data_IF_650440169335
#
_entry.id   IF_650440169335
#
_cell.length_a   1.000
_cell.length_b   1.000
_cell.length_c   1.000
_cell.angle_alpha   90.00
_cell.angle_beta   90.00
_cell.angle_gamma   90.00
#
_symmetry.space_group_name_H-M   'P 1'
#
loop_
_entity.id
_entity.type
_entity.pdbx_description
1 polymer ?
#
# COMPACT_ATOMS: atom_id res chain seq x y z
N UNK A 1 -9.06 9.58 -1.76
CA UNK A 1 -10.06 10.46 -0.86
C UNK A 1 -9.66 11.55 -1.43
N UNK A 2 -10.61 12.53 -2.14
CA UNK A 2 -10.40 13.93 -2.40
C UNK A 2 -10.75 14.59 -0.86
N UNK A 3 -9.77 15.89 -1.26
CA UNK A 3 -10.97 17.36 -0.14
C UNK A 3 -10.74 18.52 -1.16
N UNK A 4 -11.34 19.12 -0.31
CA UNK A 4 -11.38 20.64 -1.29
C UNK A 4 -10.63 21.42 -0.47
N UNK A 5 -9.95 22.29 -2.08
CA UNK A 5 -9.07 23.08 -1.47
C UNK A 5 -9.29 24.63 -2.05
N UNK A 6 -8.95 25.67 -1.10
CA UNK A 6 -9.38 27.04 -1.26
C UNK A 6 -8.47 27.47 -2.50
N UNK A 7 -9.47 28.68 -2.92
CA UNK A 7 -8.80 29.93 -3.83
C UNK A 7 -7.57 30.19 -3.22
N UNK A 8 -6.41 30.46 -4.04
CA UNK A 8 -6.15 30.80 -5.30
C UNK A 8 -5.73 29.15 -5.87
N UNK A 9 -5.80 28.44 -5.09
CA UNK A 9 -5.21 26.84 -5.48
C UNK A 9 -5.56 26.63 -7.04
N UNK A 10 -4.61 26.11 -8.12
CA UNK A 10 -5.17 26.10 -9.43
C UNK A 10 -5.63 24.46 -9.10
N UNK A 11 -5.57 24.08 -8.51
CA UNK A 11 -6.53 22.45 -8.26
C UNK A 11 -7.56 22.91 -6.82
N UNK A 12 -8.63 22.44 -8.11
CA UNK A 12 -9.98 22.32 -7.00
C UNK A 12 -10.30 21.58 -5.65
N UNK A 13 -9.24 20.22 -5.96
CA UNK A 13 -9.28 18.94 -5.04
C UNK A 13 -7.95 18.62 -4.77
N UNK A 14 -7.63 18.48 -3.61
CA UNK A 14 -6.17 17.34 -3.65
C UNK A 14 -6.70 15.64 -3.08
N UNK A 15 -5.87 14.97 -3.78
CA UNK A 15 -6.14 13.78 -3.43
C UNK A 15 -5.07 13.28 -2.40
N UNK A 16 -6.03 12.84 -1.15
CA UNK A 16 -5.46 12.49 -0.34
C UNK A 16 -5.33 10.65 -0.05
N UNK A 17 -4.23 10.05 0.35
CA UNK A 17 -4.27 8.52 0.27
C UNK A 17 -3.52 8.05 1.88
N UNK A 18 -4.33 6.97 2.13
CA UNK A 18 -4.34 6.44 3.48
C UNK A 18 -3.93 4.91 3.12
N UNK A 19 -2.90 4.69 4.19
CA UNK A 19 -2.61 3.24 4.70
C UNK A 19 -2.54 2.88 6.02
N UNK A 20 -3.06 1.88 6.32
CA UNK A 20 -2.95 1.38 7.54
C UNK A 20 -2.41 -0.44 7.83
N UNK A 21 -1.42 -0.37 8.78
CA UNK A 21 -0.82 -1.56 9.17
C UNK A 21 -0.82 -1.77 10.52
N UNK A 22 -1.09 -2.71 10.54
CA UNK A 22 -1.68 -3.65 11.72
C UNK A 22 -1.07 -5.36 12.18
N UNK A 23 -1.02 -5.72 13.09
CA UNK A 23 -0.28 -7.19 13.50
C UNK A 23 -1.96 -8.34 13.31
N UNK A 24 -2.56 -7.96 13.95
CA UNK A 24 -3.71 -8.52 14.14
C UNK A 24 -5.23 -8.26 14.67
N UNK A 25 -5.88 -8.67 15.24
CA UNK A 25 -7.56 -8.31 15.73
C UNK A 25 -7.58 -8.48 17.12
N UNK A 26 -8.30 -7.49 17.72
CA UNK A 26 -8.59 -8.12 19.46
C UNK A 26 -9.83 -7.66 19.20
N UNK A 27 -10.40 -8.15 20.33
CA UNK A 27 -11.64 -7.91 20.46
C UNK A 27 -11.88 -6.37 21.86
N UNK A 28 -12.83 -6.14 21.26
CA UNK A 28 -12.55 -4.30 21.90
C UNK A 28 -13.14 -4.04 23.17
N UNK A 29 -14.06 -4.53 23.63
CA UNK A 29 -15.15 -4.68 25.24
C UNK A 29 -14.79 -6.40 25.08
N UNK A 30 -15.08 -6.40 26.49
CA UNK A 30 -14.58 -8.04 27.41
C UNK A 30 -15.78 -8.86 26.82
N UNK A 31 -16.97 -8.43 26.18
CA UNK A 31 -17.89 -8.99 25.37
C UNK A 31 -18.41 -8.25 23.95
N UNK A 32 -19.08 -9.69 23.54
CA UNK A 32 -19.30 -9.19 22.04
C UNK A 32 -18.78 -8.92 20.68
N UNK A 33 -19.11 -8.88 19.78
CA UNK A 33 -18.30 -9.45 18.69
C UNK A 33 -17.53 -7.93 17.97
N UNK A 34 -17.40 -7.10 18.40
CA UNK A 34 -16.50 -5.84 18.43
C UNK A 34 -15.12 -6.11 18.01
N UNK A 35 -14.22 -5.87 17.44
CA UNK A 35 -12.87 -6.11 17.36
C UNK A 35 -12.33 -4.87 16.96
N UNK A 36 -11.17 -4.72 17.54
CA UNK A 36 -10.06 -3.41 17.20
C UNK A 36 -8.81 -3.40 16.53
N UNK A 37 -8.12 -2.85 15.54
CA UNK A 37 -6.98 -3.23 15.47
C UNK A 37 -5.59 -3.30 16.62
N UNK A 38 -4.78 -4.88 16.11
CA UNK A 38 -4.07 -4.61 17.61
C UNK A 38 -2.38 -3.89 16.55
N UNK A 39 -1.71 -3.21 17.37
CA UNK A 39 -0.48 -2.63 16.81
C UNK A 39 -0.71 -1.82 15.64
N UNK A 40 -1.68 -0.81 15.39
CA UNK A 40 -1.90 -0.42 14.57
C UNK A 40 -1.46 1.08 14.30
N UNK A 41 -0.45 1.33 13.03
CA UNK A 41 -0.27 2.56 12.39
C UNK A 41 -1.10 2.75 11.16
N UNK A 42 -0.87 4.70 11.08
CA UNK A 42 -1.66 4.82 9.96
C UNK A 42 -1.05 5.64 9.11
N UNK A 43 -0.72 6.10 8.51
CA UNK A 43 -0.09 6.66 7.34
C UNK A 43 -0.78 7.74 6.35
N UNK A 44 -1.05 8.68 6.40
CA UNK A 44 -1.30 9.97 5.41
C UNK A 44 -0.69 10.53 4.56
N UNK A 45 -1.17 10.34 3.31
CA UNK A 45 0.15 11.15 2.49
C UNK A 45 -1.20 12.04 1.24
N UNK A 46 0.07 12.02 0.20
CA UNK A 46 -0.40 12.87 -1.09
C UNK A 46 0.53 12.28 -2.44
N UNK A 47 -0.18 12.68 -3.25
CA UNK A 47 1.03 12.73 -4.60
C UNK A 47 1.21 11.04 -4.60
N UNK A 48 2.33 10.61 -5.80
CA UNK A 48 2.60 10.00 -6.61
C UNK A 48 3.60 8.76 -5.89
N UNK A 49 4.20 9.27 -4.89
CA UNK A 49 5.19 8.75 -3.72
C UNK A 49 4.60 8.06 -2.42
N UNK A 50 3.21 8.06 -2.63
CA UNK A 50 2.61 7.90 -1.29
C UNK A 50 3.05 5.96 -1.30
N UNK A 51 2.77 5.15 -1.76
CA UNK A 51 3.57 3.58 -1.67
C UNK A 51 4.80 3.88 -0.93
N UNK A 52 5.91 4.26 -2.03
CA UNK A 52 7.36 4.23 -1.28
C UNK A 52 7.37 4.93 -0.27
N UNK A 53 6.55 6.05 0.68
CA UNK A 53 7.01 6.52 1.95
C UNK A 53 6.06 5.35 2.58
N UNK A 54 5.04 4.93 1.89
CA UNK A 54 3.78 3.84 3.02
C UNK A 54 4.93 2.67 3.26
N UNK A 55 5.63 2.12 2.32
CA UNK A 55 6.34 1.28 2.88
C UNK A 55 8.29 1.13 3.31
N UNK A 56 8.23 2.44 3.00
CA UNK A 56 8.83 3.01 4.40
C UNK A 56 8.74 2.96 5.95
N UNK A 57 7.91 3.69 5.83
CA UNK A 57 6.51 3.61 7.21
C UNK A 57 6.41 2.34 8.10
N UNK A 58 6.11 1.54 6.98
CA UNK A 58 5.76 -0.39 7.43
C UNK A 58 6.36 -0.98 7.73
N UNK A 59 7.73 -0.47 7.19
CA UNK A 59 9.02 -1.54 7.99
C UNK A 59 9.51 -1.19 8.76
N UNK A 60 9.49 0.38 8.97
CA UNK A 60 9.95 1.29 10.50
C UNK A 60 8.76 0.55 11.63
N UNK A 61 7.53 0.57 11.16
CA UNK A 61 6.76 0.24 12.65
C UNK A 61 6.46 -1.34 12.71
N UNK A 62 6.49 -2.34 11.64
CA UNK A 62 6.10 -3.65 11.04
C UNK A 62 7.18 -4.77 11.41
N UNK A 63 8.56 -3.81 10.76
CA UNK A 63 9.69 -4.58 10.63
C UNK A 63 9.09 -6.02 9.14
N UNK A 64 8.96 -5.50 8.35
CA UNK A 64 7.90 -6.29 7.24
C UNK A 64 8.89 -7.18 6.47
N UNK A 65 10.29 -7.01 6.21
CA UNK A 65 11.48 -8.14 6.08
C UNK A 65 11.79 -8.80 6.66
N UNK A 66 11.50 -8.57 8.41
CA UNK A 66 11.25 -10.04 9.15
C UNK A 66 10.14 -10.48 9.13
N UNK A 67 9.46 -10.62 8.48
CA UNK A 67 7.64 -11.41 8.48
C UNK A 67 7.83 -12.07 7.41
N UNK A 68 7.45 -13.45 8.10
CA UNK A 68 7.17 -14.32 7.07
C UNK A 68 6.12 -14.51 6.34
N UNK A 69 5.16 -13.74 6.68
CA UNK A 69 3.87 -13.83 5.77
C UNK A 69 3.02 -12.16 6.06
N UNK A 70 3.02 -11.21 5.29
CA UNK A 70 2.45 -10.10 5.27
C UNK A 70 1.52 -10.21 3.98
N UNK A 71 0.15 -9.62 4.44
CA UNK A 71 -0.90 -9.63 3.08
C UNK A 71 -1.31 -7.97 3.15
N UNK A 72 -1.95 -7.53 2.06
CA UNK A 72 -1.92 -6.08 1.55
C UNK A 72 -3.82 -6.27 1.00
N UNK A 73 -4.15 -5.50 2.01
CA UNK A 73 -5.66 -5.25 1.37
C UNK A 73 -6.19 -3.93 0.60
N UNK A 74 -6.62 -4.39 -0.29
CA UNK A 74 -6.61 -2.77 -1.16
C UNK A 74 -8.30 -2.90 -2.06
N UNK A 75 -8.43 -1.63 -2.15
CA UNK A 75 -10.04 -1.39 -3.11
C UNK A 75 -9.67 -1.44 -4.93
N UNK A 76 -7.91 -2.39 -5.01
CA UNK A 76 -7.97 -2.94 -6.36
C UNK A 76 -7.70 -1.65 -7.71
N UNK A 77 -7.55 -0.32 -7.28
CA UNK A 77 -7.29 0.65 -8.63
C UNK A 77 -5.60 0.56 -8.80
N UNK A 78 -5.04 0.83 -9.80
CA UNK A 78 -4.42 0.33 -11.00
C UNK A 78 -3.05 0.82 -9.94
N UNK A 79 -3.08 1.69 -9.47
CA UNK A 79 -1.59 2.40 -8.83
C UNK A 79 -1.91 1.44 -7.71
N UNK A 80 -2.43 1.43 -6.63
CA UNK A 80 -2.32 0.81 -6.15
C UNK A 80 -1.33 -1.28 -6.53
N UNK A 81 -2.01 -1.79 -7.32
CA UNK A 81 -1.62 -2.70 -7.90
C UNK A 81 -0.01 -2.74 -8.21
N UNK A 82 0.00 -1.98 -9.14
CA UNK A 82 1.47 -1.41 -9.22
C UNK A 82 2.35 -1.14 -8.49
N UNK A 83 1.92 0.21 -7.41
CA UNK A 83 2.67 -0.03 -6.25
C UNK A 83 2.94 -1.17 -5.58
N UNK A 84 1.99 -2.14 -5.10
CA UNK A 84 2.55 -3.55 -4.88
C UNK A 84 3.42 -3.84 -5.01
N UNK A 85 3.19 -4.39 -6.54
CA UNK A 85 4.63 -4.81 -7.07
C UNK A 85 5.88 -4.26 -6.55
N UNK A 86 6.01 -3.07 -6.52
CA UNK A 86 7.38 -2.21 -6.54
C UNK A 86 7.37 -2.28 -5.01
N UNK A 87 6.99 -1.69 -3.79
CA UNK A 87 7.15 -1.58 -2.76
C UNK A 87 7.11 -2.49 -1.84
N UNK A 88 5.91 -3.48 -1.94
CA UNK A 88 5.58 -5.03 -1.41
C UNK A 88 5.85 -6.26 -2.01
N UNK A 89 6.82 -6.35 -2.21
CA UNK A 89 6.49 -7.65 -3.31
C UNK A 89 6.59 -9.37 -2.74
N UNK A 90 6.79 -9.11 -1.16
CA UNK A 90 6.35 -10.44 -0.51
C UNK A 90 5.19 -10.31 -0.33
N UNK A 91 4.36 -9.33 -0.28
CA UNK A 91 2.73 -9.20 0.09
C UNK A 91 1.77 -10.35 -0.54
N UNK A 92 0.84 -11.12 -0.07
CA UNK A 92 0.08 -11.48 -0.33
C UNK A 92 -1.21 -10.11 -0.57
N UNK A 93 -1.44 -9.95 -1.67
CA UNK A 93 -2.84 -9.17 -2.65
C UNK A 93 -3.97 -9.67 -2.30
N UNK A 94 -4.79 -9.09 -1.24
CA UNK A 94 -5.94 -9.50 -1.06
C UNK A 94 -7.56 -8.17 -1.71
N UNK A 95 -8.05 -8.54 -2.45
CA UNK A 95 -8.68 -7.71 -3.03
C UNK A 95 -9.67 -7.51 -2.15
N UNK A 96 -10.20 -6.00 -1.61
CA UNK A 96 -11.21 -5.76 -0.73
C UNK A 96 -12.69 -6.16 -1.08
N UNK A 97 -13.49 -7.21 -0.28
CA UNK A 97 -14.63 -7.51 -0.72
C UNK A 97 -15.92 -6.61 -0.95
N UNK A 98 -15.91 -5.46 0.15
CA UNK A 98 -16.35 -4.37 -0.02
C UNK A 98 -16.41 -3.86 -1.13
N UNK A 99 -15.09 -3.50 -1.37
CA UNK A 99 -15.55 -2.69 -2.88
C UNK A 99 -15.43 -3.27 -4.28
N UNK A 100 -15.38 -4.68 -4.07
CA UNK A 100 -15.57 -5.57 -5.20
C UNK A 100 -17.65 -6.03 -5.12
N UNK A 101 -18.02 -5.98 -3.96
CA UNK A 101 -19.34 -5.85 -3.99
C UNK A 101 -20.19 -4.60 -4.22
N UNK A 102 -19.70 -3.69 -3.77
CA UNK A 102 -20.14 -2.03 -4.42
C UNK A 102 -20.21 -1.71 -5.65
N UNK A 103 -18.85 -2.43 -6.38
CA UNK A 103 -19.11 -2.32 -7.87
C UNK A 103 -20.01 -3.17 -8.52
N UNK A 104 -20.03 -4.31 -8.22
CA UNK A 104 -21.13 -5.19 -8.38
C UNK A 104 -22.36 -4.57 -8.20
N UNK A 105 -23.26 -4.13 -7.63
CA UNK A 105 -24.43 -3.39 -7.40
C UNK A 105 -24.41 -2.17 -8.17
N UNK A 106 -23.84 -1.55 -8.75
CA UNK A 106 -23.77 -0.09 -9.11
C UNK A 106 -23.59 -1.06 -10.41
N UNK A 107 -23.08 -1.77 -11.07
CA UNK A 107 -22.55 -2.40 -12.32
C UNK A 107 -24.19 -3.15 -12.67
N UNK A 108 -25.05 -3.32 -11.94
CA UNK A 108 -26.14 -4.30 -11.90
C UNK A 108 -27.54 -3.98 -10.99
N UNK A 109 -27.91 -2.47 -10.75
CA UNK A 109 -28.57 -2.42 -9.81
C UNK A 109 -29.61 -3.11 -9.67
N UNK A 110 -30.55 -3.81 -10.45
CA UNK A 110 -32.06 -4.20 -10.50
C UNK A 110 -32.30 -6.13 -10.45
N UNK A 111 -30.31 -6.22 -10.98
CA UNK A 111 -30.61 -7.24 -11.24
C UNK A 111 -29.98 -8.48 -9.79
N UNK A 112 -30.69 -8.17 -8.43
CA UNK A 112 -30.15 -9.21 -7.43
C UNK A 112 -30.05 -10.59 -8.02
N UNK A 113 -30.42 -11.05 -8.66
CA UNK A 113 -30.55 -12.82 -8.67
C UNK A 113 -29.23 -12.84 -9.92
N UNK A 114 -28.49 -11.96 -10.66
CA UNK A 114 -27.12 -12.21 -11.41
C UNK A 114 -26.33 -11.69 -10.29
N UNK A 115 -26.31 -10.15 -9.59
CA UNK A 115 -25.57 -10.24 -8.41
C UNK A 115 -25.24 -11.24 -7.54
N UNK A 116 -26.42 -12.37 -7.32
CA UNK A 116 -25.63 -13.36 -6.35
C UNK A 116 -24.72 -14.35 -7.16
N UNK A 117 -25.15 -14.85 -8.20
CA UNK A 117 -24.34 -15.40 -9.32
C UNK A 117 -23.38 -15.18 -9.12
N UNK A 118 -22.96 -13.79 -10.31
CA UNK A 118 -21.79 -13.27 -10.07
C UNK A 118 -20.62 -13.59 -8.67
N UNK A 119 -21.52 -13.11 -7.77
CA UNK A 119 -20.79 -13.08 -6.20
C UNK A 119 -20.27 -14.51 -6.04
N UNK A 120 -21.29 -15.61 -6.33
CA UNK A 120 -21.02 -16.97 -5.96
C UNK A 120 -19.94 -17.42 -6.62
N UNK A 121 -19.39 -17.31 -7.88
CA UNK A 121 -18.78 -17.53 -8.63
C UNK A 121 -17.28 -16.67 -8.63
N UNK A 122 -17.19 -15.88 -7.78
CA UNK A 122 -16.18 -14.58 -7.58
C UNK A 122 -15.55 -15.56 -6.24
N UNK A 123 -16.39 -15.65 -5.11
CA UNK A 123 -16.07 -16.26 -3.82
C UNK A 123 -15.56 -17.24 -3.94
N UNK A 124 -16.26 -18.72 -5.29
CA UNK A 124 -15.84 -20.08 -5.30
C UNK A 124 -14.52 -19.94 -6.37
N UNK A 125 -13.77 -18.71 -6.46
CA UNK A 125 -12.41 -18.48 -7.89
C UNK A 125 -13.05 -19.12 -8.99
N UNK A 126 -13.82 -19.25 -9.47
CA UNK A 126 -14.84 -19.34 -11.13
C UNK A 126 -14.77 -17.56 -11.37
N UNK A 127 -13.66 -17.12 -11.87
CA UNK A 127 -13.45 -15.63 -12.38
C UNK A 127 -14.05 -15.92 -13.79
N UNK A 128 -13.19 -17.19 -14.37
CA UNK A 128 -13.49 -16.87 -15.65
C UNK A 128 -15.51 -16.79 -15.89
N UNK A 129 -16.10 -17.93 -15.68
CA UNK A 129 -17.02 -17.95 -15.74
C UNK A 129 -18.18 -16.66 -14.72
N UNK A 130 -17.70 -15.83 -14.48
CA UNK A 130 -18.10 -14.81 -13.87
C UNK A 130 -18.09 -13.60 -14.78
N UNK A 131 -17.13 -13.32 -16.00
CA UNK A 131 -16.51 -12.88 -16.63
C UNK A 131 -17.32 -12.92 -18.06
N UNK A 132 -17.51 -14.35 -18.57
CA UNK A 132 -18.45 -14.90 -19.60
C UNK A 132 -19.73 -14.54 -19.34
N UNK A 133 -20.77 -14.30 -18.19
CA UNK A 133 -21.50 -13.70 -17.31
C UNK A 133 -21.80 -12.30 -17.54
N UNK A 134 -20.58 -11.54 -17.01
CA UNK A 134 -20.29 -10.03 -17.32
C UNK A 134 -20.56 -10.21 -19.02
N UNK A 135 -20.22 -10.57 -19.91
CA UNK A 135 -19.62 -10.23 -21.49
C UNK A 135 -20.96 -10.71 -21.76
N UNK A 136 -22.18 -12.09 -21.69
CA UNK A 136 -23.64 -11.76 -22.08
C UNK A 136 -23.96 -10.89 -21.41
N UNK A 137 -24.25 -10.11 -20.08
CA UNK A 137 -25.18 -8.78 -19.50
C UNK A 137 -24.46 -7.50 -20.67
N UNK A 138 -23.41 -7.63 -21.07
CA UNK A 138 -22.85 -6.34 -22.37
C UNK A 138 -23.69 -6.54 -23.55
N UNK A 139 -23.35 -7.71 -24.39
CA UNK A 139 -24.31 -8.02 -24.97
C UNK A 139 -25.65 -7.81 -25.02
N UNK A 140 -26.36 -7.84 -24.29
CA UNK A 140 -27.75 -7.68 -23.92
C UNK A 140 -27.73 -6.27 -23.11
N UNK A 141 -26.99 -5.37 -23.14
CA UNK A 141 -27.20 -4.12 -22.66
C UNK A 141 -27.64 -2.74 -23.55
N UNK A 142 -28.64 -2.57 -23.60
CA UNK A 142 -29.39 -1.31 -24.13
C UNK A 142 -28.98 -0.04 -23.89
N UNK A 143 -29.02 0.31 -22.80
CA UNK A 143 -28.84 1.17 -21.57
C UNK A 143 -27.11 1.91 -21.83
N UNK A 144 -26.40 2.35 -22.57
CA UNK A 144 -24.82 3.01 -22.78
C UNK A 144 -24.04 3.54 -21.52
N UNK A 145 -24.86 3.96 -20.59
CA UNK A 145 -24.67 4.00 -19.34
C UNK A 145 -24.22 2.70 -18.06
N UNK A 146 -25.11 1.40 -18.31
CA UNK A 146 -25.06 0.39 -18.07
C UNK A 146 -23.79 -0.43 -18.52
N UNK A 147 -23.88 -0.37 -20.22
CA UNK A 147 -22.73 -0.79 -20.35
C UNK A 147 -21.68 -0.22 -20.00
N UNK A 148 -21.34 0.53 -19.95
CA UNK A 148 -19.77 1.85 -19.64
C UNK A 148 -19.87 1.10 -18.33
N UNK A 149 -20.58 1.02 -17.23
CA UNK A 149 -20.53 0.31 -15.69
C UNK A 149 -20.10 -1.20 -15.51
N UNK A 150 -21.03 -1.81 -16.45
CA UNK A 150 -20.68 -3.66 -17.24
C UNK A 150 -18.62 -3.72 -17.28
N UNK A 151 -18.62 -2.77 -18.67
CA UNK A 151 -17.15 -2.95 -19.13
C UNK A 151 -16.40 -2.89 -17.74
N UNK A 152 -16.46 -1.26 -17.09
CA UNK A 152 -15.33 -0.81 -15.66
C UNK A 152 -15.61 -2.21 -15.32
N UNK A 153 -16.77 -2.81 -14.71
CA UNK A 153 -16.50 -3.61 -13.64
C UNK A 153 -15.68 -5.21 -14.10
N UNK A 154 -16.16 -5.53 -15.63
CA UNK A 154 -15.32 -6.49 -16.16
C UNK A 154 -13.70 -6.31 -15.83
N UNK A 155 -13.31 -5.11 -16.65
CA UNK A 155 -11.53 -4.46 -16.50
C UNK A 155 -11.61 -4.80 -14.86
N UNK A 156 -12.57 -4.59 -13.96
CA UNK A 156 -12.26 -4.17 -13.15
C UNK A 156 -12.11 -5.72 -12.12
N UNK A 157 -12.54 -6.92 -12.57
CA UNK A 157 -12.42 -8.03 -12.20
C UNK A 157 -11.02 -8.38 -12.76
N UNK A 158 -11.00 -8.14 -13.98
CA UNK A 158 -9.79 -9.09 -15.11
C UNK A 158 -8.68 -9.00 -14.77
N UNK A 159 -8.24 -7.41 -14.17
CA UNK A 159 -7.03 -6.34 -13.67
C UNK A 159 -6.68 -7.33 -11.99
N UNK A 160 -8.05 -7.59 -11.31
CA UNK A 160 -7.65 -8.37 -9.71
C UNK A 160 -7.58 -9.63 -9.63
N UNK A 161 -7.84 -10.66 -10.54
CA UNK A 161 -8.06 -11.69 -10.55
C UNK A 161 -6.94 -12.58 -9.46
N UNK A 162 -5.97 -11.75 -8.70
CA UNK A 162 -4.92 -12.49 -8.32
C UNK A 162 -5.71 -12.03 -6.61
N UNK A 163 -5.96 -11.24 -6.55
CA UNK A 163 -6.38 -10.41 -5.34
C UNK A 163 -7.76 -11.16 -5.20
N UNK A 164 -8.75 -11.53 -6.04
CA UNK A 164 -9.87 -12.17 -5.93
C UNK A 164 -9.68 -13.62 -6.17
N UNK A 165 -8.73 -14.62 -6.44
CA UNK A 165 -8.32 -15.86 -6.01
C UNK A 165 -7.91 -16.14 -4.53
N UNK A 166 -6.60 -14.68 -4.24
CA UNK A 166 -6.33 -15.01 -2.74
C UNK A 166 -7.37 -15.09 -1.75
N UNK A 167 -8.36 -13.96 -1.96
CA UNK A 167 -9.45 -13.90 -0.81
C UNK A 167 -10.29 -15.28 -1.31
N UNK A 168 -10.70 -15.18 -2.24
CA UNK A 168 -11.69 -16.80 -1.94
C UNK A 168 -10.42 -17.98 -1.72
N UNK A 169 -8.82 -18.03 -1.41
CA UNK A 169 -8.82 -19.47 -1.03
C UNK A 169 -7.93 -19.34 0.28
N UNK A 170 -8.31 -17.99 0.46
CA UNK A 170 -7.36 -18.22 2.05
C UNK A 170 -8.37 -18.54 3.00
N UNK A 171 -7.89 -19.65 3.80
CA UNK A 171 -8.49 -20.11 5.07
C UNK A 171 -8.88 -19.27 6.38
N UNK A 172 -7.92 -18.65 6.33
CA UNK A 172 -8.07 -17.78 7.31
C UNK A 172 -9.51 -16.41 7.14
N UNK A 173 -10.09 -16.57 8.14
CA UNK A 173 -11.62 -15.81 8.13
C UNK A 173 -11.46 -14.07 8.63
N UNK A 174 -10.34 -14.49 9.63
CA UNK A 174 -9.98 -12.61 10.14
C UNK A 174 -9.19 -11.97 9.52
N UNK A 175 -8.20 -12.86 8.53
CA UNK A 175 -7.41 -11.79 7.33
C UNK A 175 -8.24 -11.58 6.18
N UNK A 176 -8.92 -12.12 5.96
CA UNK A 176 -9.82 -12.00 4.37
C UNK A 176 -10.65 -10.42 5.12
N UNK A 177 -11.09 -10.37 6.34
CA UNK A 177 -11.96 -9.15 6.53
C UNK A 177 -10.89 -7.81 6.64
N UNK A 178 -10.64 -7.65 5.28
CA UNK A 178 -9.92 -5.86 5.09
C UNK A 178 -10.81 -4.56 5.26
N UNK A 179 -11.93 -4.79 6.02
CA UNK A 179 -12.96 -3.79 5.94
C UNK A 179 -12.43 -2.79 7.02
N UNK A 180 -11.64 -2.62 7.54
CA UNK A 180 -11.29 -1.68 8.77
C UNK A 180 -10.56 -0.30 7.61
N UNK A 181 -10.53 -0.16 6.55
CA UNK A 181 -10.26 1.18 6.04
C UNK A 181 -11.07 2.52 6.09
N UNK A 182 -12.38 2.24 5.90
CA UNK A 182 -13.10 2.73 5.91
C UNK A 182 -14.10 3.44 6.99
N UNK A 183 -13.96 3.02 8.31
CA UNK A 183 -13.93 3.74 9.28
C UNK A 183 -12.64 4.97 9.70
N UNK A 184 -11.53 3.66 9.26
CA UNK A 184 -10.12 5.12 9.87
C UNK A 184 -10.37 5.99 8.77
N UNK A 185 -10.84 5.49 7.18
CA UNK A 185 -10.63 7.26 6.50
C UNK A 185 -11.81 8.39 6.88
N UNK A 186 -12.93 7.55 7.71
CA UNK A 186 -13.57 8.78 8.27
C UNK A 186 -13.00 9.30 9.51
N UNK A 187 -12.32 8.67 9.80
CA UNK A 187 -12.35 9.23 11.32
C UNK A 187 -10.90 10.14 11.08
N UNK A 188 -9.75 9.87 10.55
CA UNK A 188 -8.75 10.47 9.65
C UNK A 188 -8.71 11.56 8.69
N UNK A 189 -9.80 11.82 8.08
CA UNK A 189 -9.88 12.47 6.86
C UNK A 189 -11.44 13.27 6.86
N UNK A 190 -12.70 12.26 6.57
CA UNK A 190 -13.65 12.80 6.46
C UNK A 190 -14.40 14.30 7.45
N UNK A 191 -14.31 13.12 8.60
CA UNK A 191 -14.52 14.29 9.89
C UNK A 191 -14.10 15.15 10.01
N UNK A 192 -12.80 15.78 9.72
CA UNK A 192 -11.93 17.28 9.88
C UNK A 192 -12.08 18.25 8.38
N UNK A 193 -11.92 17.36 7.11
CA UNK A 193 -11.99 17.88 6.09
C UNK A 193 -12.71 18.26 5.04
N UNK A 194 -14.04 17.26 5.14
CA UNK A 194 -15.06 17.56 4.22
C UNK A 194 -16.44 17.95 4.24
N UNK A 195 -16.76 17.97 5.97
CA UNK A 195 -17.77 18.69 6.32
C UNK A 195 -17.74 20.24 6.50
N UNK A 196 -18.74 20.97 6.18
CA UNK A 196 -19.38 21.77 7.07
C UNK A 196 -18.32 23.07 6.08
N UNK A 197 -18.48 22.86 4.38
CA UNK A 197 -18.02 23.64 3.59
C UNK A 197 -16.28 24.16 3.59
N UNK A 198 -15.89 23.37 4.31
CA UNK A 198 -14.70 23.31 4.40
C UNK A 198 -13.61 23.60 3.02
N UNK A 199 -12.55 24.57 3.21
CA UNK A 199 -11.68 24.19 1.86
C UNK A 199 -10.01 24.58 2.94
N UNK A 200 -8.78 24.16 2.09
CA UNK A 200 -7.92 24.18 2.19
C UNK A 200 -6.69 24.57 1.62
N UNK A 201 -5.70 25.55 2.07
CA UNK A 201 -4.15 25.56 1.19
C UNK A 201 -3.88 24.01 1.20
N UNK A 202 -3.43 23.94 -0.15
CA UNK A 202 -2.46 22.30 0.27
C UNK A 202 -1.86 22.22 1.08
N UNK A 203 -0.49 23.44 1.60
CA UNK A 203 0.26 23.22 2.36
C UNK A 203 -0.51 23.30 4.07
N UNK A 204 -1.74 23.64 4.75
CA UNK A 204 -2.63 23.76 5.58
C UNK A 204 -2.84 22.49 5.82
N UNK A 205 -3.93 21.83 4.57
CA UNK A 205 -4.11 20.33 4.62
C UNK A 205 -3.01 19.49 4.83
N UNK A 206 -1.87 19.10 4.38
CA UNK A 206 -0.56 18.38 4.64
C UNK A 206 -0.46 18.32 6.35
N UNK A 207 -0.35 19.87 6.50
CA UNK A 207 0.33 19.94 7.59
C UNK A 207 -1.11 19.61 8.61
N UNK A 208 -1.94 19.41 8.51
CA UNK A 208 -3.10 18.73 9.56
C UNK A 208 -2.87 17.65 9.37
N UNK A 209 -3.10 16.89 8.32
CA UNK A 209 -2.78 15.62 8.22
C UNK A 209 -2.01 14.48 8.94
N UNK A 210 -0.91 15.73 8.79
CA UNK A 210 0.49 15.19 9.62
C UNK A 210 -0.05 14.81 11.04
N UNK A 211 -0.12 16.51 11.45
CA UNK A 211 -1.18 16.66 13.09
C UNK A 211 -1.64 15.30 13.34
N UNK A 212 -2.92 14.97 12.39
CA UNK A 212 -4.08 13.32 12.35
C UNK A 212 -3.41 12.31 12.46
N UNK A 213 -2.68 12.23 11.63
CA UNK A 213 -1.46 10.67 11.42
C UNK A 213 -0.59 10.59 13.33
N UNK A 214 -0.07 11.75 13.58
CA UNK A 214 0.35 11.52 14.58
C UNK A 214 -0.52 11.46 16.01
N UNK A 215 -1.38 12.06 16.13
CA UNK A 215 -3.02 11.67 16.91
C UNK A 215 -3.10 10.38 16.89
N UNK A 216 -3.52 9.79 15.66
CA UNK A 216 -3.83 8.11 14.98
C UNK A 216 -3.26 7.34 15.83
N UNK A 217 -1.66 7.82 16.01
CA UNK A 217 -0.73 6.85 15.87
C UNK A 217 -0.55 6.88 17.43
N UNK A 218 -1.21 7.84 18.47
CA UNK A 218 -0.67 7.74 19.76
C UNK A 218 0.18 8.42 20.54
N UNK A 219 1.02 9.32 19.19
CA UNK A 219 2.37 9.67 19.46
C UNK A 219 2.35 11.51 19.58
N UNK A 220 0.93 12.00 19.92
CA UNK A 220 1.11 12.89 19.73
C UNK A 220 1.73 14.17 20.66
N UNK A 221 0.98 13.50 21.94
CA UNK A 221 1.38 13.63 23.76
C UNK A 221 3.11 13.91 23.74
N UNK A 222 4.36 12.73 23.47
CA UNK A 222 4.93 12.23 23.14
C UNK A 222 6.06 13.79 22.30
N UNK A 223 5.22 13.64 21.41
CA UNK A 223 5.70 14.25 19.90
C UNK A 223 5.63 15.68 20.34
N UNK A 224 4.86 16.48 21.47
CA UNK A 224 4.21 17.73 21.86
C UNK A 224 5.28 18.14 22.89
N UNK A 225 5.58 17.45 23.74
CA UNK A 225 6.39 17.46 25.14
C UNK A 225 7.69 17.87 24.60
N UNK A 226 8.33 16.80 23.42
CA UNK A 226 9.48 16.78 23.26
C UNK A 226 10.46 17.83 21.87
N UNK A 227 9.16 17.59 20.97
CA UNK A 227 9.51 18.31 19.75
C UNK A 227 8.87 19.56 19.66
N UNK A 228 7.85 19.90 20.18
CA UNK A 228 6.98 21.02 19.33
C UNK A 228 7.76 22.36 19.36
N UNK A 229 8.70 22.59 19.97
CA UNK A 229 9.82 23.78 19.67
C UNK A 229 11.36 23.37 18.95
N UNK A 230 11.31 22.19 18.22
CA UNK A 230 12.53 22.16 17.53
C UNK A 230 12.29 22.29 16.12
N UNK A 231 13.21 23.33 15.54
CA UNK A 231 13.53 23.66 14.39
C UNK A 231 13.42 22.67 13.43
N UNK A 232 12.34 22.60 12.47
CA UNK A 232 12.43 21.50 11.69
C UNK A 232 12.86 22.51 10.18
N UNK A 233 13.95 21.91 10.00
CA UNK A 233 14.94 22.45 8.61
C UNK A 233 14.61 21.18 7.76
N UNK A 234 13.60 21.75 6.55
CA UNK A 234 13.46 21.32 5.26
C UNK A 234 14.79 21.30 4.06
N UNK A 235 15.23 20.09 4.82
CA UNK A 235 16.69 19.46 3.78
C UNK A 235 15.59 19.27 2.12
N UNK A 236 16.19 19.62 1.23
CA UNK A 236 16.03 19.65 -0.19
C UNK A 236 15.64 18.48 -0.49
N UNK A 237 14.30 18.52 -1.16
CA UNK A 237 13.84 17.10 -1.87
C UNK A 237 14.82 16.13 -2.41
N UNK A 238 15.03 14.94 -1.79
CA UNK A 238 15.95 13.94 -3.07
C UNK A 238 15.28 13.04 -3.39
N UNK A 239 14.87 13.27 -4.67
CA UNK A 239 13.96 11.98 -5.24
C UNK A 239 14.13 10.33 -4.66
N UNK A 240 13.35 9.80 -4.21
CA UNK A 240 13.60 8.33 -4.20
C UNK A 240 14.46 7.61 -5.41
N UNK A 241 15.48 7.29 -4.92
CA UNK A 241 15.74 6.00 -6.44
C UNK A 241 14.90 5.34 -5.89
N UNK A 242 14.41 4.91 -7.14
CA UNK A 242 13.22 3.65 -8.30
C UNK A 242 14.11 2.34 -7.89
N UNK A 243 12.92 1.75 -7.29
CA UNK A 243 13.46 -0.18 -7.46
C UNK A 243 14.58 -0.22 -8.74
N UNK A 244 14.20 0.34 -9.72
CA UNK A 244 14.93 0.19 -10.95
C UNK A 244 16.33 1.03 -10.69
N UNK A 245 16.43 1.46 -9.59
CA UNK A 245 17.75 1.93 -9.17
C UNK A 245 18.21 0.94 -8.66
N UNK A 246 18.03 0.42 -8.26
CA UNK A 246 18.93 -0.87 -7.32
C UNK A 246 19.30 -1.81 -8.03
N UNK A 247 18.45 -1.94 -9.28
CA UNK A 247 18.34 -3.00 -10.63
C UNK A 247 19.17 -2.46 -11.64
N UNK A 248 19.55 -1.26 -11.62
CA UNK A 248 20.61 -1.06 -12.58
C UNK A 248 22.20 -1.64 -11.58
N UNK A 249 22.80 -2.40 -12.61
CA UNK A 249 23.82 -2.57 -12.34
C UNK A 249 24.62 -1.19 -11.98
N UNK A 250 24.84 -0.94 -11.03
CA UNK A 250 26.25 0.02 -10.52
C UNK A 250 27.16 -0.48 -11.52
N UNK A 251 27.89 0.30 -12.40
CA UNK A 251 29.14 0.44 -12.85
C UNK A 251 29.67 0.08 -11.26
N UNK A 252 29.84 -1.00 -11.28
CA UNK A 252 31.07 -1.43 -10.12
C UNK A 252 32.25 -1.05 -10.74
N UNK A 253 33.10 0.02 -9.84
CA UNK A 253 34.55 -0.10 -10.75
C UNK A 253 34.88 -1.16 -10.88
N UNK A 254 35.10 -1.04 -12.33
CA UNK A 254 35.30 -2.83 -12.75
C UNK A 254 36.01 -3.58 -11.63
N UNK A 255 35.78 -4.32 -11.26
CA UNK A 255 36.79 -5.82 -10.47
C UNK A 255 37.97 -4.98 -9.98
N UNK A 256 38.48 -4.41 -9.66
CA UNK A 256 39.83 -3.77 -9.27
C UNK A 256 40.53 -5.50 -9.26
N UNK A 257 41.14 -6.24 -10.36
CA UNK A 257 41.87 -6.42 -10.47
C UNK A 257 43.58 -5.85 -9.83
N UNK A 258 43.93 -5.71 -8.89
CA UNK A 258 44.97 -5.40 -8.68
C UNK A 258 45.80 -6.49 -8.02
N UNK A 259 46.76 -6.88 -8.44
CA UNK A 259 47.52 -7.47 -8.43
C UNK A 259 48.49 -7.19 -6.72
N UNK A 260 48.74 -8.06 -5.80
CA UNK A 260 49.06 -7.56 -4.62
C UNK A 260 50.50 -8.42 -4.34
N UNK A 261 51.33 -7.28 -4.73
CA UNK A 261 52.98 -8.02 -5.47
C UNK A 261 53.57 -8.81 -4.10
N UNK A 262 52.91 -8.49 -2.89
CA UNK A 262 53.56 -9.50 -1.43
C UNK A 262 53.26 -10.68 -1.62
N UNK A 263 52.10 -10.92 -2.36
CA UNK A 263 51.55 -12.62 -2.25
C UNK A 263 52.12 -13.11 -3.43
N UNK A 264 53.06 -12.74 -4.53
CA UNK A 264 54.07 -13.46 -5.47
C UNK A 264 55.57 -13.21 -5.16
N UNK A 265 56.04 -11.88 -4.19
CA UNK A 265 57.16 -11.50 -4.04
C UNK A 265 57.99 -11.94 -2.85
N UNK A 266 59.33 -11.42 -2.88
CA UNK A 266 60.42 -11.87 -2.50
C UNK A 266 60.20 -11.87 -0.79
N UNK A 267 58.69 -11.35 -0.51
CA UNK A 267 58.36 -11.40 0.65
C UNK A 267 57.13 -12.20 1.14
N UNK A 268 57.03 -12.99 0.36
CA UNK A 268 55.25 -14.18 0.33
C UNK A 268 55.82 -15.03 1.47
N UNK A 269 56.72 -15.36 2.04
CA UNK A 269 57.09 -15.57 3.60
C UNK A 269 56.99 -15.17 4.46
N UNK A 270 56.45 -13.55 4.36
CA UNK A 270 56.78 -12.92 5.77
C UNK A 270 55.44 -13.14 6.40
N UNK A 271 55.12 -13.40 8.02
CA UNK A 271 54.13 -13.54 8.42
C UNK A 271 52.70 -12.41 8.23
N UNK A 272 52.96 -11.37 8.00
CA UNK A 272 52.21 -10.16 7.83
C UNK A 272 51.22 -10.64 6.51
N UNK A 273 51.58 -11.38 5.28
CA UNK A 273 51.62 -11.67 3.58
C UNK A 273 50.27 -12.64 3.75
N UNK A 274 50.24 -12.97 5.32
CA UNK A 274 49.18 -14.54 5.94
C UNK A 274 47.77 -13.67 6.00
N UNK A 275 47.98 -12.84 6.65
CA UNK A 275 46.85 -11.48 7.13
C UNK A 275 46.35 -10.72 5.87
N UNK A 276 47.26 -10.69 4.96
CA UNK A 276 46.94 -9.42 3.60
C UNK A 276 46.51 -11.44 2.64
N UNK A 277 46.19 -12.57 2.58
CA UNK A 277 45.80 -13.58 2.08
C UNK A 277 44.60 -14.11 2.51
N UNK A 278 44.00 -13.86 3.67
CA UNK A 278 43.07 -13.67 4.30
C UNK A 278 42.01 -12.79 4.04
N UNK A 279 42.50 -10.95 3.99
CA UNK A 279 41.68 -9.91 3.24
C UNK A 279 40.89 -10.14 2.08
N UNK A 280 42.10 -10.63 1.64
CA UNK A 280 41.99 -10.05 0.12
C UNK A 280 40.33 -11.71 -0.25
N UNK A 281 40.21 -12.51 0.38
CA UNK A 281 39.40 -13.71 0.69
C UNK A 281 37.78 -13.83 0.52
N UNK A 282 37.57 -12.42 1.32
CA UNK A 282 36.45 -11.72 1.48
C UNK A 282 35.25 -11.82 0.38
N UNK A 283 34.61 -12.86 -0.10
CA UNK A 283 33.79 -12.14 -0.93
C UNK A 283 32.31 -11.76 0.30
N UNK A 284 32.08 -10.83 -0.77
CA UNK A 284 30.72 -9.55 -0.11
C UNK A 284 29.34 -10.75 0.43
N UNK A 285 29.17 -10.93 1.74
CA UNK A 285 27.76 -11.43 2.44
C UNK A 285 26.54 -10.16 1.68
#
# INVERSE_FOLDING_TARGET
TYIKLQRPEKDKKLEVKIGIGYHGKENRYHSGPSQRLKEKFIYLGTGRNFMYNFSLKAEEEMSLSQSVKHYFGADGDTWITSGLRDYFPHATYLLCPFHLNKRLKESIPAGKAEQKVIRNLLLSNQIDEALTRIDNLLLNAENPKQRDLLTKFYSYISHNRQGITNQATLKDKDITKTGAIESNVKLAITNRFKKQGKSWSKKGAFSLLKVKETILNGKWDTWWGKQRNHTIKLTSFKPPLSASSFTKEVSSPAIIQARIPALDGPHQDKPWVGVLRKLAQLEYV
#
